data_IF_951455622149
#
_entry.id   IF_951455622149
#
_cell.length_a   1.000
_cell.length_b   1.000
_cell.length_c   1.000
_cell.angle_alpha   90.00
_cell.angle_beta   90.00
_cell.angle_gamma   90.00
#
_symmetry.space_group_name_H-M   'P 1'
#
loop_
_entity.id
_entity.type
_entity.pdbx_description
1 polymer ?
#
# COMPACT_ATOMS: atom_id res chain seq x y z
N UNK A 1 7.41 -2.15 -7.40
CA UNK A 1 5.10 -2.99 -7.78
C UNK A 1 5.06 -3.84 -6.21
N UNK A 2 3.62 -4.21 -6.62
CA UNK A 2 3.73 -4.81 -5.39
C UNK A 2 2.68 -5.93 -6.05
N UNK A 3 2.85 -7.26 -5.69
CA UNK A 3 2.11 -8.83 -6.60
C UNK A 3 1.04 -8.80 -5.60
N UNK A 4 0.24 -8.70 -6.75
CA UNK A 4 -1.80 -9.06 -6.49
C UNK A 4 -2.18 -10.32 -6.91
N UNK A 5 -1.28 -10.61 -7.70
CA UNK A 5 -1.74 -12.08 -8.09
C UNK A 5 -1.66 -12.98 -7.49
N UNK A 6 -2.86 -13.82 -7.27
CA UNK A 6 -3.36 -15.17 -6.49
C UNK A 6 -2.22 -16.54 -6.60
N UNK A 7 -1.76 -16.85 -7.75
CA UNK A 7 -1.10 -17.65 -8.64
C UNK A 7 0.43 -17.27 -8.57
N UNK A 8 0.65 -16.08 -8.39
CA UNK A 8 2.50 -15.72 -8.47
C UNK A 8 2.91 -16.18 -7.07
N UNK A 9 3.81 -16.92 -6.82
CA UNK A 9 4.61 -17.13 -5.42
C UNK A 9 5.11 -16.20 -4.69
N UNK A 10 5.10 -14.94 -5.23
CA UNK A 10 5.82 -13.74 -4.86
C UNK A 10 4.34 -12.45 -4.17
N UNK A 11 2.86 -13.15 -4.06
CA UNK A 11 2.03 -12.90 -3.91
C UNK A 11 2.35 -11.81 -2.19
N UNK A 12 1.16 -10.74 -2.43
CA UNK A 12 1.69 -9.84 -1.67
C UNK A 12 2.49 -9.21 -1.24
N UNK A 13 3.98 -9.26 -1.80
CA UNK A 13 4.91 -8.96 -1.92
C UNK A 13 5.27 -7.92 -2.49
N UNK A 14 6.50 -7.09 -2.17
CA UNK A 14 7.05 -6.01 -3.35
C UNK A 14 8.17 -6.79 -3.96
N UNK A 15 7.83 -6.41 -5.68
CA UNK A 15 8.28 -6.82 -6.24
C UNK A 15 8.97 -5.92 -7.68
N UNK A 16 10.03 -5.81 -8.46
CA UNK A 16 10.66 -5.24 -9.19
C UNK A 16 10.12 -5.82 -10.84
N UNK A 17 9.44 -4.76 -11.70
CA UNK A 17 8.95 -5.15 -12.16
C UNK A 17 9.83 -3.86 -13.54
N UNK A 18 9.87 -4.79 -14.81
CA UNK A 18 10.09 -3.66 -16.17
C UNK A 18 9.70 -2.77 -16.52
N UNK A 19 10.12 -1.59 -16.94
CA UNK A 19 8.79 -0.67 -17.75
C UNK A 19 8.38 -1.44 -19.03
N UNK A 20 6.82 -0.89 -18.80
CA UNK A 20 5.97 -1.52 -20.27
C UNK A 20 5.64 -3.01 -19.62
N UNK A 21 6.11 -4.01 -18.40
CA UNK A 21 5.64 -5.04 -17.84
C UNK A 21 4.08 -4.72 -17.05
N UNK A 22 3.13 -5.76 -17.78
CA UNK A 22 1.87 -5.17 -16.86
C UNK A 22 1.79 -5.43 -15.44
N UNK A 23 0.56 -5.28 -14.75
CA UNK A 23 0.36 -5.47 -13.39
C UNK A 23 0.89 -4.11 -12.58
N UNK A 24 0.53 -4.02 -11.84
CA UNK A 24 0.21 -2.66 -10.54
C UNK A 24 1.51 -2.12 -10.38
N UNK A 25 1.74 -1.02 -10.02
CA UNK A 25 3.18 -0.16 -9.75
C UNK A 25 2.58 0.71 -8.61
N UNK A 26 3.61 0.76 -7.88
CA UNK A 26 3.45 1.89 -6.67
C UNK A 26 4.38 2.48 -7.22
N UNK A 27 5.27 2.70 -8.02
CA UNK A 27 5.30 4.14 -8.76
C UNK A 27 4.84 4.59 -10.11
N UNK A 28 4.08 5.39 -9.62
CA UNK A 28 3.08 6.42 -10.46
C UNK A 28 3.65 7.46 -10.49
N UNK A 29 2.70 8.53 -11.46
CA UNK A 29 3.11 9.66 -12.75
C UNK A 29 2.13 10.56 -11.81
N UNK A 30 1.23 10.26 -11.02
CA UNK A 30 -0.28 10.75 -9.99
C UNK A 30 0.46 10.97 -8.62
N UNK A 31 1.83 10.59 -8.16
CA UNK A 31 1.96 10.74 -6.96
C UNK A 31 1.32 10.44 -5.85
N UNK A 32 0.69 9.78 -5.79
CA UNK A 32 -0.43 9.22 -4.94
C UNK A 32 0.26 8.29 -4.11
N UNK A 33 1.37 7.49 -4.62
CA UNK A 33 2.05 6.49 -3.58
C UNK A 33 3.63 6.94 -3.43
N UNK A 34 3.87 8.98 -3.52
CA UNK A 34 5.14 9.29 -2.74
C UNK A 34 5.44 8.65 -1.53
N UNK A 35 4.31 8.46 -0.83
CA UNK A 35 4.49 8.36 0.27
C UNK A 35 3.84 7.11 0.96
N UNK A 36 4.01 6.02 1.21
CA UNK A 36 3.19 4.39 1.12
C UNK A 36 4.11 3.76 3.43
N UNK A 37 2.93 3.77 3.57
CA UNK A 37 3.25 2.70 4.86
C UNK A 37 2.47 1.46 4.59
N UNK A 38 3.54 0.27 4.72
CA UNK A 38 2.90 -0.96 4.77
C UNK A 38 2.35 -1.34 6.01
N UNK A 39 1.11 -1.61 6.17
CA UNK A 39 0.04 -2.34 7.17
C UNK A 39 0.18 -3.29 7.58
N UNK A 40 0.97 -4.69 7.20
CA UNK A 40 1.62 -5.88 7.54
C UNK A 40 -0.30 -6.61 7.03
N UNK A 41 -1.11 -6.48 6.37
CA UNK A 41 -2.06 -7.16 6.23
C UNK A 41 -1.49 -8.22 5.45
N UNK A 42 -2.53 -9.27 5.73
CA UNK A 42 -2.51 -10.70 5.27
C UNK A 42 -0.86 -11.18 4.77
N UNK A 43 -0.08 -10.55 5.66
CA UNK A 43 1.39 -10.88 5.15
C UNK A 43 1.98 -11.72 5.94
N UNK A 44 1.58 -12.29 7.48
CA UNK A 44 1.97 -13.65 8.25
C UNK A 44 1.17 -14.19 8.65
N UNK A 45 -0.20 -15.42 8.40
CA UNK A 45 0.84 -16.13 7.27
C UNK A 45 0.29 -15.46 5.79
N UNK A 46 0.99 -15.73 4.69
CA UNK A 46 0.00 -15.34 3.79
C UNK A 46 -0.73 -15.87 2.63
N UNK A 47 -2.18 -15.57 2.48
CA UNK A 47 -2.65 -16.54 1.68
C UNK A 47 -3.55 -16.21 1.00
N UNK A 48 -3.72 -16.34 -0.13
CA UNK A 48 -4.07 -16.51 -1.41
C UNK A 48 -5.38 -15.70 -1.19
N UNK A 49 -5.48 -15.07 -1.93
CA UNK A 49 -7.32 -14.61 -2.39
C UNK A 49 -7.62 -13.82 -1.09
N UNK A 50 -7.06 -13.33 0.23
CA UNK A 50 -7.27 -12.88 1.26
C UNK A 50 -6.57 -11.17 0.98
N UNK A 51 -6.80 -11.04 0.06
CA UNK A 51 -6.56 -9.90 -0.12
C UNK A 51 -4.71 -9.31 -0.12
N UNK A 52 -4.26 -8.13 -1.05
CA UNK A 52 -2.94 -7.53 -0.76
C UNK A 52 -3.24 -6.06 -1.33
N UNK A 53 -1.71 -5.71 -1.06
CA UNK A 53 -1.83 -4.03 -1.62
C UNK A 53 -2.50 -3.38 -0.60
N UNK A 54 -2.75 -3.56 0.53
CA UNK A 54 -3.13 -2.59 1.65
C UNK A 54 -2.06 -1.47 2.32
N UNK A 55 -2.42 -0.12 2.06
CA UNK A 55 -1.72 0.35 2.59
C UNK A 55 -2.41 1.56 3.30
N UNK A 56 -1.23 2.63 3.75
CA UNK A 56 -1.48 3.91 4.14
C UNK A 56 -0.99 4.45 2.81
N UNK A 57 -1.89 5.65 2.26
CA UNK A 57 -1.40 6.34 1.01
C UNK A 57 -1.92 7.95 0.85
N UNK A 58 -1.41 9.02 0.35
CA UNK A 58 -1.73 10.15 0.36
C UNK A 58 -3.26 9.76 -1.25
N UNK A 59 -4.23 10.53 -0.45
CA UNK A 59 -5.25 10.54 -0.92
C UNK A 59 -5.89 11.23 -2.39
N UNK A 60 -6.67 10.61 -2.92
CA UNK A 60 -7.03 11.10 -4.16
C UNK A 60 -7.50 12.58 -4.14
N UNK A 61 -7.59 13.23 -4.88
CA UNK A 61 -8.21 15.01 -4.97
C UNK A 61 -9.95 14.39 -4.55
N UNK A 62 -10.58 15.37 -3.60
CA UNK A 62 -11.59 15.15 -3.44
C UNK A 62 -12.03 13.53 -2.55
N UNK A 63 -10.32 13.25 -1.70
CA UNK A 63 -11.21 12.30 -0.83
C UNK A 63 -11.65 10.62 -1.70
N UNK A 64 -11.49 10.65 -2.57
CA UNK A 64 -12.15 9.50 -3.37
C UNK A 64 -12.04 8.54 -2.68
N UNK A 65 -13.18 7.14 -3.21
CA UNK A 65 -12.87 6.22 -2.30
C UNK A 65 -11.57 5.03 -2.42
N UNK A 66 -11.57 4.13 -1.77
CA UNK A 66 -9.82 3.11 -1.97
C UNK A 66 -10.81 2.13 -2.23
N UNK A 67 -10.48 0.74 -2.44
CA UNK A 67 -10.74 -0.61 -2.48
C UNK A 67 -10.21 -1.37 -1.82
N UNK A 68 -9.25 -0.43 -0.61
CA UNK A 68 -9.38 -1.31 0.72
C UNK A 68 -8.33 -0.42 1.46
N UNK A 69 -7.20 0.58 0.83
CA UNK A 69 -6.43 0.93 1.50
C UNK A 69 -6.82 2.40 2.39
N UNK A 70 -6.12 2.65 3.22
CA UNK A 70 -6.44 4.07 4.36
C UNK A 70 -6.19 4.76 3.60
N UNK A 71 -6.49 6.09 2.88
CA UNK A 71 -6.57 7.43 1.83
C UNK A 71 -6.46 8.52 2.97
N UNK A 72 -4.94 9.54 3.30
CA UNK A 72 -4.79 10.45 4.28
C UNK A 72 -4.82 11.82 3.57
N UNK A 73 -5.16 13.21 3.46
CA UNK A 73 -4.30 13.92 3.05
C UNK A 73 -3.23 14.26 3.35
N UNK A 74 -2.25 14.26 2.46
CA UNK A 74 -1.14 15.04 2.34
C UNK A 74 -0.43 15.34 4.12
N UNK A 75 -1.28 16.22 4.47
CA UNK A 75 -0.56 17.20 5.45
C UNK A 75 -0.75 16.18 6.77
N UNK A 76 -1.59 15.41 7.31
CA UNK A 76 -2.43 14.34 8.05
C UNK A 76 -0.86 13.11 7.79
N UNK A 77 -1.00 12.83 6.37
CA UNK A 77 0.03 11.98 6.56
C UNK A 77 1.28 11.85 7.08
N UNK A 78 2.15 13.30 6.73
CA UNK A 78 3.26 13.61 6.86
C UNK A 78 3.26 14.12 8.53
N UNK A 79 2.06 14.90 9.14
CA UNK A 79 1.98 14.16 10.59
C UNK A 79 2.29 13.01 11.23
N UNK A 80 1.64 11.96 10.64
CA UNK A 80 1.48 10.69 11.08
C UNK A 80 3.29 10.04 10.89
N UNK A 81 3.35 10.35 9.68
CA UNK A 81 5.12 9.78 9.31
C UNK A 81 6.30 10.10 10.21
N UNK A 82 6.02 11.28 10.40
CA UNK A 82 6.79 12.38 11.92
C UNK A 82 6.72 11.57 13.18
N UNK A 83 5.43 10.49 13.92
CA UNK A 83 5.29 10.21 14.68
C UNK A 83 6.20 8.76 14.82
N UNK A 84 5.56 8.39 13.80
CA UNK A 84 6.08 6.72 13.44
C UNK A 84 7.18 6.07 14.01
N UNK A 85 7.55 4.91 14.92
CA UNK A 85 8.80 4.56 15.18
C UNK A 85 8.62 2.74 14.93
N UNK A 86 10.29 2.75 15.17
CA UNK A 86 9.81 0.92 15.29
C UNK A 86 8.85 -0.10 16.20
N UNK A 87 8.05 0.69 17.18
CA UNK A 87 7.65 0.04 18.19
C UNK A 87 5.75 0.74 17.71
N UNK A 88 5.46 1.61 16.58
CA UNK A 88 4.29 2.02 16.71
C UNK A 88 3.62 0.82 16.16
N UNK A 89 2.08 0.61 16.56
CA UNK A 89 1.36 -0.15 16.75
C UNK A 89 0.21 0.44 15.74
N UNK A 90 -0.10 0.12 14.39
CA UNK A 90 -1.54 0.39 13.48
C UNK A 90 -2.45 -0.49 14.11
N UNK A 91 -3.65 -0.50 14.62
CA UNK A 91 -4.75 -1.09 14.17
C UNK A 91 -5.87 -0.18 13.22
N UNK A 92 -6.94 -1.01 12.72
CA UNK A 92 -7.95 -1.00 12.26
C UNK A 92 -9.43 -1.71 12.25
N UNK A 93 -9.99 -0.99 12.75
CA UNK A 93 -11.19 -2.07 12.95
C UNK A 93 -12.20 -1.76 12.21
#
# INVERSE_FOLDING_TARGET
>A
AWSEDPADRRYNRAVRRADGEPGDRLRRQDRLYDLIVEIDHNTRPRIAGRGSAVFIHVARAGLASTAGCVALRTDALRHLLARLGPKTRIVIG
#
